data_IF_515638646724
#
_entry.id   IF_515638646724
#
_cell.length_a   1.000
_cell.length_b   1.000
_cell.length_c   1.000
_cell.angle_alpha   90.00
_cell.angle_beta   90.00
_cell.angle_gamma   90.00
#
_symmetry.space_group_name_H-M   'P 1'
#
loop_
_entity.id
_entity.type
_entity.pdbx_description
1 polymer ?
#
# COMPACT_ATOMS: atom_id res chain seq x y z
N UNK A 1 1.82 13.09 -8.42
CA UNK A 1 2.61 12.31 -7.77
C UNK A 1 3.55 11.81 -8.21
N UNK A 2 4.83 11.30 -8.50
CA UNK A 2 5.55 10.26 -9.25
C UNK A 2 5.15 8.90 -8.05
N UNK A 3 4.93 7.64 -8.48
CA UNK A 3 4.69 6.24 -7.71
C UNK A 3 6.20 6.07 -6.29
N UNK A 4 7.43 6.55 -7.38
CA UNK A 4 8.53 6.58 -6.64
C UNK A 4 8.58 7.52 -5.12
N UNK A 5 7.69 8.42 -5.56
CA UNK A 5 7.89 9.50 -4.08
C UNK A 5 6.69 8.76 -2.66
N UNK A 6 5.94 7.68 -3.48
CA UNK A 6 4.95 7.28 -2.75
C UNK A 6 5.15 6.33 -1.61
N UNK A 7 6.26 5.58 -2.68
CA UNK A 7 6.92 4.84 -1.90
C UNK A 7 8.16 4.80 -1.10
N UNK A 8 8.42 6.03 -0.60
CA UNK A 8 9.01 6.58 0.45
C UNK A 8 8.66 7.12 1.52
N UNK A 9 7.05 6.90 1.60
CA UNK A 9 6.09 7.45 2.54
C UNK A 9 5.79 6.57 3.53
N UNK A 10 5.29 6.63 5.05
CA UNK A 10 5.35 6.04 5.69
C UNK A 10 4.48 5.37 5.32
N UNK A 11 4.04 4.31 5.50
CA UNK A 11 2.27 3.24 5.57
C UNK A 11 0.93 4.47 5.80
N UNK A 12 1.85 4.76 7.24
CA UNK A 12 0.11 5.68 7.33
C UNK A 12 -0.10 6.84 6.60
N UNK A 13 0.53 7.33 5.74
CA UNK A 13 0.23 8.33 5.25
C UNK A 13 -0.40 8.00 3.99
N UNK A 14 0.17 6.74 3.68
CA UNK A 14 0.09 5.99 2.00
C UNK A 14 -1.43 5.93 2.45
N UNK A 15 -1.96 4.82 3.43
CA UNK A 15 -2.96 4.19 3.82
C UNK A 15 -4.28 5.42 4.17
N UNK A 16 -4.05 6.25 4.36
CA UNK A 16 -4.68 7.74 4.37
C UNK A 16 -5.06 8.19 2.96
N UNK A 17 -4.72 8.12 2.23
CA UNK A 17 -4.44 8.78 0.97
C UNK A 17 -5.01 7.92 -0.08
N UNK A 18 -4.85 6.61 -0.20
CA UNK A 18 -4.96 5.46 -0.68
C UNK A 18 -6.22 4.31 -0.14
N UNK A 19 -7.37 4.56 -0.22
CA UNK A 19 -8.08 3.24 0.04
C UNK A 19 -8.19 1.87 -0.23
N UNK A 20 -7.75 2.29 -1.81
CA UNK A 20 -7.78 1.13 -2.67
C UNK A 20 -6.39 0.37 -2.00
N UNK A 21 -5.27 1.16 -1.47
CA UNK A 21 -4.52 0.01 -0.87
C UNK A 21 -4.34 -0.24 0.51
N UNK A 22 -5.69 -0.23 1.24
CA UNK A 22 -6.03 -0.77 2.26
C UNK A 22 -6.64 -2.01 2.19
N UNK A 23 -7.50 -1.82 1.24
CA UNK A 23 -8.41 -3.08 0.70
C UNK A 23 -7.35 -4.23 0.34
N UNK A 24 -6.57 -3.53 -0.33
CA UNK A 24 -5.66 -4.79 -1.19
C UNK A 24 -4.62 -5.18 -0.20
N UNK A 25 -4.46 -4.49 0.71
CA UNK A 25 -3.32 -5.37 1.93
C UNK A 25 -4.24 -6.20 2.62
N UNK A 26 -5.53 -5.83 3.38
CA UNK A 26 -6.48 -6.87 4.26
C UNK A 26 -7.15 -7.31 3.42
N UNK A 27 -7.25 -7.72 2.12
CA UNK A 27 -6.93 -9.25 1.16
C UNK A 27 -6.40 -10.06 1.68
N UNK A 28 -4.87 -9.41 1.57
CA UNK A 28 -3.66 -10.51 1.81
C UNK A 28 -3.42 -10.59 3.20
N UNK A 29 -4.44 -10.60 3.82
CA UNK A 29 -3.84 -10.46 5.50
C UNK A 29 -3.46 -9.76 6.14
N UNK A 30 -3.26 -7.95 5.26
CA UNK A 30 -1.97 -7.63 5.92
C UNK A 30 -2.62 -6.19 6.30
N UNK A 31 -3.34 -6.16 8.00
CA UNK A 31 -3.55 -5.29 8.53
C UNK A 31 -3.00 -4.26 9.28
N UNK A 32 -1.94 -3.27 7.93
CA UNK A 32 -1.47 -2.34 8.64
C UNK A 32 -2.27 -1.32 9.06
N UNK A 33 -3.94 -1.06 9.38
CA UNK A 33 -4.12 0.37 9.97
C UNK A 33 -4.22 0.15 11.38
N UNK A 34 -4.20 -1.11 12.09
CA UNK A 34 -4.42 -1.36 13.16
C UNK A 34 -2.73 -1.38 13.85
N UNK A 35 -1.84 -1.80 12.96
CA UNK A 35 -0.29 -1.70 13.34
C UNK A 35 0.51 -0.72 13.84
N UNK A 36 0.79 -0.21 15.02
CA UNK A 36 1.76 0.61 15.91
C UNK A 36 2.65 1.30 14.32
N UNK A 37 3.74 -0.05 14.20
CA UNK A 37 4.73 0.13 13.20
C UNK A 37 4.40 1.04 11.59
N UNK A 38 3.34 1.25 11.31
CA UNK A 38 2.77 1.92 10.05
C UNK A 38 3.33 2.81 9.93
N UNK A 39 3.64 3.76 10.89
CA UNK A 39 4.26 5.65 11.31
C UNK A 39 5.70 5.31 10.37
N UNK A 40 6.64 4.10 10.46
CA UNK A 40 7.93 4.06 10.27
C UNK A 40 8.34 3.19 9.57
N UNK A 41 7.62 2.40 9.11
CA UNK A 41 7.31 1.47 7.46
C UNK A 41 7.09 1.84 6.26
N UNK A 42 7.77 1.78 5.55
CA UNK A 42 7.12 1.66 4.18
C UNK A 42 6.68 0.61 3.42
N UNK A 43 5.73 0.84 2.11
CA UNK A 43 5.52 -0.16 1.52
C UNK A 43 6.29 -1.42 1.24
N UNK A 44 7.28 -0.85 1.01
CA UNK A 44 8.80 -1.79 0.34
C UNK A 44 9.28 -2.65 1.75
N UNK A 45 9.06 -2.01 2.95
CA UNK A 45 9.55 -2.84 4.32
C UNK A 45 7.80 -3.84 4.19
N UNK A 46 7.11 -3.46 4.60
CA UNK A 46 5.81 -4.42 4.54
C UNK A 46 6.05 -5.21 3.79
N UNK A 47 6.06 -5.29 1.79
CA UNK A 47 5.88 -6.49 1.60
C UNK A 47 7.24 -7.33 1.59
N UNK A 48 8.56 -6.81 2.03
CA UNK A 48 9.68 -8.11 2.39
C UNK A 48 8.78 -8.65 3.67
N UNK A 49 8.49 -8.15 4.95
CA UNK A 49 7.86 -8.51 5.89
C UNK A 49 7.20 -9.59 5.75
N UNK A 50 5.94 -8.87 5.01
CA UNK A 50 5.16 -10.51 4.86
C UNK A 50 5.32 -11.53 3.38
N UNK A 51 6.61 -10.95 3.14
CA UNK A 51 7.18 -11.81 1.51
C UNK A 51 5.86 -11.74 0.71
N UNK A 52 5.58 -10.54 0.52
CA UNK A 52 4.36 -10.58 -0.78
C UNK A 52 5.36 -9.62 -2.23
N UNK A 53 5.73 -10.36 -3.01
CA UNK A 53 6.34 -9.46 -4.50
C UNK A 53 5.52 -7.97 -4.01
N UNK A 54 6.38 -7.30 -4.07
CA UNK A 54 6.11 -5.51 -4.22
C UNK A 54 5.60 -5.12 -5.63
N UNK A 55 6.62 -5.56 -6.82
CA UNK A 55 5.95 -5.39 -8.00
C UNK A 55 4.38 -5.56 -8.43
N UNK A 56 4.29 -6.90 -8.09
CA UNK A 56 2.77 -7.62 -8.11
C UNK A 56 1.95 -6.33 -7.38
N UNK A 57 2.06 -5.99 -6.53
CA UNK A 57 1.45 -5.30 -5.19
C UNK A 57 1.03 -3.75 -6.22
N UNK A 58 2.25 -3.41 -6.37
CA UNK A 58 2.17 -2.14 -7.41
C UNK A 58 1.32 -1.80 -8.25
N UNK A 59 1.86 -3.48 -9.34
CA UNK A 59 0.50 -3.45 -10.44
C UNK A 59 -0.64 -3.46 -10.30
N UNK A 60 -1.04 -4.28 -9.45
CA UNK A 60 -2.44 -4.58 -8.51
C UNK A 60 -3.00 -2.88 -7.90
N UNK A 61 -2.32 -2.43 -7.44
CA UNK A 61 -2.43 -0.99 -6.30
C UNK A 61 -2.87 -0.34 -7.69
N UNK A 62 -1.92 0.09 -9.14
CA UNK A 62 -2.41 0.94 -10.00
C UNK A 62 -3.54 0.79 -10.66
N UNK A 63 -3.92 -1.11 -11.01
CA UNK A 63 -5.44 -1.19 -11.53
C UNK A 63 -6.50 -0.89 -10.79
N UNK A 64 -6.36 -0.83 -9.37
CA UNK A 64 -7.60 -0.60 -8.78
C UNK A 64 -7.66 0.87 -8.39
N UNK A 65 -6.76 1.38 -8.54
CA UNK A 65 -6.75 3.26 -8.32
C UNK A 65 -7.05 3.85 -9.51
N UNK A 66 -7.27 2.92 -10.97
CA UNK A 66 -8.00 3.08 -12.35
C UNK A 66 -9.05 3.23 -12.29
N UNK A 67 -9.71 2.16 -11.28
CA UNK A 67 -11.26 1.61 -11.75
C UNK A 67 -11.53 2.74 -10.51
N UNK A 68 -11.15 2.61 -9.66
CA UNK A 68 -12.13 3.82 -8.36
C UNK A 68 -11.90 5.15 -9.06
N UNK A 69 -10.92 5.22 -9.99
CA UNK A 69 -11.06 6.97 -10.35
C UNK A 69 -11.94 6.95 -12.19
N UNK A 70 -12.50 5.84 -12.42
CA UNK A 70 -13.51 5.33 -13.58
C UNK A 70 -15.05 5.56 -13.08
N UNK A 71 -15.20 6.09 -11.63
CA UNK A 71 -16.60 6.18 -11.27
C UNK A 71 -16.49 7.51 -10.64
#
# INVERSE_FOLDING_TARGET
MERAEALAQPMRMLLQAHPALVSLLEERGIHCGECFIADRETLAEVATMHRVDLDELLAEWARREALSRAD
#
